data_IF_558966185776
#
_entry.id   IF_558966185776
#
_cell.length_a   1.000
_cell.length_b   1.000
_cell.length_c   1.000
_cell.angle_alpha   90.00
_cell.angle_beta   90.00
_cell.angle_gamma   90.00
#
_symmetry.space_group_name_H-M   'P 1'
#
loop_
_entity.id
_entity.type
_entity.pdbx_description
1 polymer ?
#
# COMPACT_ATOMS: atom_id res chain seq x y z
N UNK A 1 -7.35 23.34 7.98
CA UNK A 1 -8.01 22.59 9.21
C UNK A 1 -9.43 22.67 8.64
N UNK A 2 -10.13 21.40 8.02
CA UNK A 2 -11.63 21.94 7.53
C UNK A 2 -12.40 20.91 9.07
N UNK A 3 -13.28 21.32 9.49
CA UNK A 3 -14.04 21.00 10.86
C UNK A 3 -15.19 20.26 9.83
N UNK A 4 -15.22 18.88 11.11
CA UNK A 4 -16.27 17.70 10.23
C UNK A 4 -17.52 18.07 10.48
N UNK A 5 -17.88 18.81 10.97
CA UNK A 5 -19.39 19.92 11.21
C UNK A 5 -20.47 19.86 10.12
N UNK A 6 -19.54 20.43 9.02
CA UNK A 6 -20.37 20.97 7.43
C UNK A 6 -21.18 20.37 6.68
N UNK A 7 -21.26 19.04 7.02
CA UNK A 7 -21.68 18.53 6.35
C UNK A 7 -23.55 18.27 6.22
N UNK A 8 -24.64 18.48 5.63
CA UNK A 8 -25.60 18.81 6.20
C UNK A 8 -26.14 16.97 6.27
N UNK A 9 -26.89 16.41 7.58
CA UNK A 9 -27.73 15.41 7.44
C UNK A 9 -28.94 15.07 6.98
N UNK A 10 -29.19 13.93 5.67
CA UNK A 10 -30.55 13.47 4.98
C UNK A 10 -30.89 13.01 6.80
N UNK A 11 -32.41 13.31 6.23
CA UNK A 11 -33.18 12.32 7.37
C UNK A 11 -33.68 11.34 6.36
N UNK A 12 -33.97 9.75 6.47
CA UNK A 12 -34.65 9.03 6.35
C UNK A 12 -34.39 7.38 7.01
N UNK A 13 -34.88 6.30 7.15
CA UNK A 13 -34.50 5.66 8.30
C UNK A 13 -34.56 4.00 7.52
N UNK A 14 -33.52 4.01 7.33
CA UNK A 14 -33.10 2.10 7.00
C UNK A 14 -31.53 2.19 7.45
N UNK A 15 -31.50 1.58 8.90
CA UNK A 15 -30.25 1.25 9.30
C UNK A 15 -28.98 1.52 8.82
N UNK A 16 -28.35 2.00 7.89
CA UNK A 16 -27.34 1.54 7.52
C UNK A 16 -26.02 1.33 8.54
N UNK A 17 -25.49 0.34 8.17
CA UNK A 17 -24.65 -0.16 9.60
C UNK A 17 -23.66 1.25 9.69
N UNK A 18 -23.13 1.19 11.30
CA UNK A 18 -22.71 3.06 11.70
C UNK A 18 -21.48 2.87 10.94
N UNK A 19 -21.24 3.60 10.01
CA UNK A 19 -19.85 3.89 9.09
C UNK A 19 -19.27 4.77 9.89
N UNK A 20 -17.88 4.59 10.35
CA UNK A 20 -16.59 5.44 10.79
C UNK A 20 -15.91 5.88 9.99
N UNK A 21 -15.45 7.11 10.12
CA UNK A 21 -14.75 7.58 8.99
C UNK A 21 -13.64 7.60 9.87
N UNK A 22 -12.47 6.64 9.40
CA UNK A 22 -11.25 6.85 9.57
C UNK A 22 -10.30 7.09 8.46
N UNK A 23 -8.52 7.35 8.86
CA UNK A 23 -7.74 7.53 8.32
C UNK A 23 -7.21 5.56 8.35
N UNK A 24 -6.40 5.43 7.21
CA UNK A 24 -5.53 4.60 7.34
C UNK A 24 -4.38 4.78 7.70
N UNK A 25 -4.03 5.00 8.76
CA UNK A 25 -2.51 4.66 9.54
C UNK A 25 -2.17 3.22 9.71
N UNK A 26 -1.50 3.10 8.33
CA UNK A 26 -0.57 1.70 8.79
C UNK A 26 0.54 2.49 9.30
N UNK A 27 1.23 1.35 10.05
CA UNK A 27 2.36 1.68 10.02
C UNK A 27 3.57 0.82 9.29
N UNK A 28 4.87 1.48 9.23
CA UNK A 28 5.51 0.67 8.35
C UNK A 28 5.34 -1.03 8.37
N UNK A 29 4.97 -1.54 9.43
CA UNK A 29 4.93 -2.81 9.46
C UNK A 29 3.39 -3.31 9.68
N UNK A 30 2.81 -2.73 8.54
CA UNK A 30 1.03 -2.99 8.57
C UNK A 30 0.75 -2.65 7.20
N UNK A 31 1.90 -2.29 5.92
CA UNK A 31 1.56 -2.25 4.48
C UNK A 31 1.09 -3.16 4.04
N UNK A 32 -0.52 -3.09 3.26
CA UNK A 32 -1.26 -3.57 2.37
C UNK A 32 -0.21 -4.68 1.71
N UNK A 33 -0.22 -5.72 1.87
CA UNK A 33 0.87 -6.59 1.20
C UNK A 33 -0.48 -7.21 -0.12
N UNK A 34 -1.41 -7.45 0.20
CA UNK A 34 -2.78 -8.04 -0.65
C UNK A 34 -4.29 -7.31 -0.87
N UNK A 35 -4.18 -6.07 0.20
CA UNK A 35 -5.37 -5.24 0.05
C UNK A 35 -5.03 -4.15 -0.89
N UNK A 36 -5.97 -4.17 -1.99
CA UNK A 36 -6.15 -3.46 -3.27
C UNK A 36 -6.95 -2.12 -3.39
N UNK A 37 -6.38 -0.89 -3.79
CA UNK A 37 -7.46 0.17 -3.98
C UNK A 37 -7.36 1.27 -2.87
N UNK A 38 -6.49 0.43 -1.79
CA UNK A 38 -6.35 1.43 -0.37
C UNK A 38 -4.96 1.79 -0.60
N UNK A 39 -4.11 2.69 -0.12
CA UNK A 39 -3.25 3.22 0.42
C UNK A 39 -2.66 4.26 1.50
N UNK A 40 -1.71 4.17 1.98
CA UNK A 40 -1.15 4.71 3.63
C UNK A 40 -1.87 6.15 3.43
N UNK A 41 -2.59 6.45 4.44
CA UNK A 41 -3.45 7.81 4.66
C UNK A 41 -4.77 7.73 3.72
N UNK A 42 -4.78 6.98 3.01
CA UNK A 42 -6.32 7.40 2.47
C UNK A 42 -7.36 7.46 3.51
N UNK A 43 -8.41 7.83 3.17
CA UNK A 43 -9.76 8.30 4.60
C UNK A 43 -10.86 7.42 3.64
N UNK A 44 -11.01 6.38 4.83
CA UNK A 44 -11.96 5.40 4.33
C UNK A 44 -13.13 5.00 5.70
N UNK A 45 -14.38 5.01 5.12
CA UNK A 45 -15.26 4.19 5.99
C UNK A 45 -14.80 2.95 7.10
N UNK A 46 -15.43 2.64 7.52
CA UNK A 46 -15.01 1.14 8.42
C UNK A 46 -16.64 0.50 8.64
N UNK A 47 -17.04 -0.67 8.81
CA UNK A 47 -18.20 -1.15 8.79
C UNK A 47 -18.65 -1.74 10.64
N UNK A 48 -19.75 -1.95 10.75
CA UNK A 48 -19.76 -2.33 12.23
C UNK A 48 -19.30 -3.42 12.47
N UNK A 49 -18.23 -4.43 11.73
CA UNK A 49 -17.45 -5.51 11.71
C UNK A 49 -15.71 -4.79 11.83
N UNK A 50 -15.62 -3.55 11.63
CA UNK A 50 -14.04 -3.11 11.49
C UNK A 50 -13.41 -3.20 10.50
N UNK A 51 -14.22 -3.94 9.21
CA UNK A 51 -13.66 -3.94 7.99
C UNK A 51 -13.73 -2.59 6.84
N UNK A 52 -13.21 -2.41 6.32
CA UNK A 52 -12.48 -1.31 5.17
C UNK A 52 -14.45 -1.03 4.39
N UNK A 53 -14.79 -0.18 4.39
CA UNK A 53 -16.44 -0.41 3.32
C UNK A 53 -16.17 0.02 1.92
N UNK A 54 -15.55 1.24 2.31
CA UNK A 54 -14.96 2.33 1.17
C UNK A 54 -13.87 3.49 1.61
N UNK A 55 -13.58 3.70 0.31
CA UNK A 55 -12.29 5.18 0.36
C UNK A 55 -13.34 6.18 0.02
N UNK A 56 -13.10 7.20 1.02
CA UNK A 56 -13.93 8.86 1.36
C UNK A 56 -13.03 9.49 0.31
N UNK A 57 -11.66 9.33 0.45
CA UNK A 57 -10.26 10.55 0.03
C UNK A 57 -9.21 9.37 0.03
N UNK A 58 -9.25 9.82 -1.27
CA UNK A 58 -7.16 9.72 -1.68
C UNK A 58 -6.68 10.81 -0.96
N UNK A 59 -4.85 9.68 -0.74
CA UNK A 59 -4.30 10.61 -0.12
C UNK A 59 -2.86 10.43 -1.50
N UNK A 60 -3.21 10.27 -2.33
CA UNK A 60 -1.86 10.89 -2.85
C UNK A 60 -0.86 9.54 -3.16
N UNK A 61 -0.75 8.77 -2.09
CA UNK A 61 0.40 8.37 -1.71
C UNK A 61 -0.14 6.70 -2.93
N UNK A 62 0.79 5.82 -3.27
CA UNK A 62 0.87 4.80 -4.10
C UNK A 62 1.63 3.83 -3.74
N UNK A 63 1.53 2.40 -3.68
CA UNK A 63 2.04 1.26 -3.23
C UNK A 63 2.80 0.53 -4.00
N UNK A 64 4.07 0.24 -4.26
CA UNK A 64 4.84 -0.68 -4.95
C UNK A 64 4.76 -1.94 -3.54
N UNK A 65 4.34 -3.01 -4.83
CA UNK A 65 4.30 -4.34 -4.26
C UNK A 65 4.99 -5.01 -5.31
N UNK A 66 5.80 -6.15 -4.44
CA UNK A 66 6.81 -7.19 -4.97
C UNK A 66 6.64 -8.81 -4.47
N UNK A 67 6.26 -9.23 -5.35
CA UNK A 67 6.89 -10.80 -5.10
C UNK A 67 7.66 -11.36 -5.80
N UNK A 68 8.52 -12.02 -4.63
CA UNK A 68 9.77 -12.89 -5.00
C UNK A 68 9.23 -13.99 -5.53
N UNK A 69 9.79 -15.01 -6.67
CA UNK A 69 9.66 -16.38 -7.01
C UNK A 69 10.34 -17.29 -5.73
N UNK A 70 9.47 -18.26 -4.84
CA UNK A 70 9.64 -18.80 -3.52
C UNK A 70 11.27 -19.62 -4.25
N UNK A 71 11.24 -20.48 -5.29
CA UNK A 71 12.21 -21.46 -5.65
C UNK A 71 13.25 -20.52 -6.49
N UNK A 72 13.24 -19.51 -6.74
CA UNK A 72 14.56 -19.02 -7.72
C UNK A 72 15.25 -18.80 -7.00
N UNK A 73 16.87 -19.16 -7.65
CA UNK A 73 17.49 -19.68 -7.20
C UNK A 73 18.45 -18.54 -6.33
N UNK A 74 18.06 -17.42 -7.26
CA UNK A 74 18.92 -16.13 -6.83
C UNK A 74 18.16 -15.20 -5.64
N UNK A 75 16.97 -16.14 -5.06
CA UNK A 75 16.10 -14.87 -4.64
C UNK A 75 16.63 -14.09 -2.86
N UNK A 76 17.54 -14.87 -2.43
CA UNK A 76 17.89 -14.43 -1.30
C UNK A 76 18.94 -13.16 -1.61
N UNK A 77 19.67 -12.89 -2.89
CA UNK A 77 20.72 -12.00 -3.04
C UNK A 77 19.44 -10.32 -3.92
N UNK A 78 18.28 -11.21 -4.71
CA UNK A 78 17.49 -10.44 -4.97
C UNK A 78 16.86 -9.49 -4.21
N UNK A 79 16.44 -10.11 -2.65
CA UNK A 79 15.77 -9.72 -1.53
C UNK A 79 17.29 -8.64 -1.18
N UNK A 80 18.24 -8.87 -0.88
CA UNK A 80 19.19 -7.88 0.15
C UNK A 80 19.78 -6.86 -1.14
N UNK A 81 19.30 -6.92 -2.53
CA UNK A 81 19.63 -6.25 -3.28
C UNK A 81 18.22 -5.36 -3.36
N UNK A 82 17.00 -5.50 -2.86
CA UNK A 82 15.93 -4.87 -3.60
C UNK A 82 15.93 -4.04 -1.84
N UNK A 83 15.81 -4.89 -1.08
CA UNK A 83 15.89 -3.67 0.50
C UNK A 83 17.11 -3.30 0.25
N UNK A 84 18.06 -2.90 0.40
CA UNK A 84 19.16 -2.23 -0.14
C UNK A 84 18.80 -1.08 -1.13
N UNK A 85 18.24 -0.88 -1.81
CA UNK A 85 17.48 0.06 -2.65
C UNK A 85 16.36 0.98 -2.32
N UNK A 86 15.45 0.28 -1.22
CA UNK A 86 14.36 0.84 -0.67
C UNK A 86 15.00 1.70 0.50
N UNK A 87 15.68 1.25 1.33
CA UNK A 87 16.54 1.48 2.38
C UNK A 87 17.58 2.93 1.86
N UNK A 88 18.17 3.01 0.28
CA UNK A 88 18.96 3.85 -0.51
C UNK A 88 17.85 5.17 -0.58
N UNK A 89 16.53 4.92 -1.11
CA UNK A 89 15.42 5.54 -1.11
C UNK A 89 14.78 6.34 0.08
N UNK A 90 15.17 5.99 1.20
CA UNK A 90 14.36 6.21 2.21
C UNK A 90 13.02 5.82 2.11
N UNK A 91 12.63 5.28 1.81
CA UNK A 91 10.99 4.91 2.01
C UNK A 91 10.69 3.72 2.72
N UNK A 92 9.61 4.33 3.24
CA UNK A 92 9.07 3.15 4.10
C UNK A 92 8.51 2.07 3.46
N UNK A 93 9.19 0.84 4.11
CA UNK A 93 8.66 -0.52 3.66
C UNK A 93 8.59 -1.35 4.59
N UNK A 94 7.99 -2.45 4.14
CA UNK A 94 7.54 -3.87 4.74
C UNK A 94 7.84 -4.90 3.98
N UNK A 95 8.48 -6.09 4.52
CA UNK A 95 8.87 -7.38 3.85
C UNK A 95 8.06 -8.59 4.62
N UNK A 96 7.26 -9.02 4.31
CA UNK A 96 6.89 -10.50 4.68
C UNK A 96 7.26 -11.76 4.06
N UNK A 97 8.16 -12.48 5.03
CA UNK A 97 9.06 -13.71 4.90
C UNK A 97 10.14 -13.71 3.70
N UNK A 98 10.46 -12.57 3.59
CA UNK A 98 11.96 -12.29 2.78
C UNK A 98 11.11 -12.61 1.13
N UNK A 99 9.88 -12.37 0.85
CA UNK A 99 9.72 -12.84 -0.53
C UNK A 99 8.58 -11.96 -0.82
N UNK A 100 7.61 -11.02 0.17
CA UNK A 100 6.82 -10.21 -0.46
C UNK A 100 7.78 -8.69 -0.03
N UNK A 101 7.59 -7.39 -0.52
CA UNK A 101 7.86 -6.43 -0.18
C UNK A 101 6.78 -5.60 -0.48
N UNK A 102 6.25 -4.29 0.26
CA UNK A 102 5.46 -3.17 0.56
C UNK A 102 6.13 -2.60 0.40
N UNK A 103 6.11 -1.09 -0.70
CA UNK A 103 6.89 -0.07 0.07
C UNK A 103 5.43 1.38 -0.03
N UNK A 104 5.63 2.39 0.66
CA UNK A 104 5.10 3.07 0.98
C UNK A 104 6.03 4.51 -0.37
N UNK A 105 4.68 4.94 -1.38
CA UNK A 105 5.09 6.27 -2.37
C UNK A 105 4.80 7.33 -2.25
N UNK A 106 5.13 8.20 -1.15
CA UNK A 106 4.53 9.23 -1.39
C UNK A 106 3.98 9.94 -2.26
N UNK A 107 3.33 11.09 -2.20
CA UNK A 107 2.90 12.18 -3.54
C UNK A 107 4.07 12.66 -4.09
N UNK A 108 4.13 12.88 -5.33
CA UNK A 108 5.37 12.95 -5.74
C UNK A 108 6.52 12.08 -6.28
N UNK A 109 6.44 11.21 -5.08
CA UNK A 109 7.56 10.17 -5.29
C UNK A 109 8.26 9.64 -6.79
N UNK A 110 9.12 9.76 -7.45
CA UNK A 110 9.28 9.29 -8.89
C UNK A 110 9.80 7.44 -8.19
N UNK A 111 9.17 6.56 -9.15
CA UNK A 111 9.82 5.13 -8.61
C UNK A 111 9.81 4.62 -10.08
N UNK A 112 11.05 5.40 -10.70
CA UNK A 112 11.55 4.88 -11.75
C UNK A 112 13.17 4.30 -11.33
N UNK A 113 13.73 4.68 -10.89
CA UNK A 113 15.24 3.87 -10.20
C UNK A 113 14.82 2.57 -9.27
N UNK A 114 13.31 2.37 -8.91
CA UNK A 114 13.30 1.31 -8.19
C UNK A 114 12.32 0.08 -9.65
N UNK A 115 11.16 0.84 -10.00
CA UNK A 115 11.27 0.49 -11.60
C UNK A 115 12.05 -0.22 -12.54
N UNK A 116 13.45 0.19 -12.83
CA UNK A 116 14.42 -0.24 -13.62
C UNK A 116 15.22 -1.00 -12.89
N UNK A 117 15.62 -1.32 -11.00
CA UNK A 117 15.89 -2.63 -10.52
C UNK A 117 15.19 -4.24 -10.45
N UNK A 118 13.62 -3.59 -10.77
CA UNK A 118 13.11 -4.71 -11.23
C UNK A 118 12.61 -5.13 -12.69
N UNK A 119 12.90 -4.35 -13.37
CA UNK A 119 13.18 -4.86 -14.87
C UNK A 119 13.21 -6.56 -15.30
N UNK A 120 14.92 -6.29 -15.21
CA UNK A 120 15.80 -7.24 -15.32
C UNK A 120 15.64 -8.61 -14.64
N UNK A 121 15.26 -8.91 -13.54
CA UNK A 121 14.72 -9.86 -12.71
C UNK A 121 13.30 -9.90 -13.18
N UNK A 122 12.21 -9.64 -13.27
CA UNK A 122 10.99 -9.51 -13.79
C UNK A 122 10.91 -9.96 -14.79
N UNK A 123 12.14 -9.61 -16.13
CA UNK A 123 12.41 -10.63 -17.44
C UNK A 123 12.47 -12.05 -17.50
N UNK A 124 13.53 -12.16 -16.08
CA UNK A 124 14.14 -13.89 -15.63
C UNK A 124 12.82 -14.34 -15.04
N UNK A 125 11.78 -13.82 -14.94
CA UNK A 125 10.95 -14.34 -13.91
C UNK A 125 10.93 -14.85 -12.69
N UNK A 126 11.86 -13.74 -12.20
CA UNK A 126 11.99 -14.09 -10.74
C UNK A 126 11.63 -13.70 -9.03
N UNK A 127 10.86 -12.51 -10.20
CA UNK A 127 9.69 -11.77 -9.42
C UNK A 127 8.55 -11.51 -10.18
N UNK A 128 6.97 -10.79 -9.26
CA UNK A 128 6.27 -10.15 -10.38
C UNK A 128 6.33 -8.53 -9.18
N UNK A 129 5.92 -7.95 -10.10
CA UNK A 129 5.42 -6.26 -9.24
C UNK A 129 4.50 -5.38 -9.86
N UNK A 130 3.73 -4.62 -9.41
CA UNK A 130 3.01 -3.58 -9.42
C UNK A 130 3.35 -2.37 -8.70
N UNK A 131 2.68 -1.09 -9.15
CA UNK A 131 1.82 -0.25 -8.27
C UNK A 131 0.72 0.16 -8.24
N UNK A 132 0.14 0.46 -7.15
CA UNK A 132 -1.37 0.81 -7.17
C UNK A 132 -1.66 1.98 -6.62
N UNK A 133 -2.81 2.76 -6.64
CA UNK A 133 -3.12 3.87 -6.01
C UNK A 133 -4.28 3.68 -5.32
#
# INVERSE_FOLDING_TARGET
MLNVTDIPAAEHPHSFPELTITRCCFSPAQSPFFTYGICYLDVVTIDSAHLVASVVQKSGHRTLRVALVADHQDRNQLHELLHGKVVEAALPHEWLQSTYLSVDLPPGTDPATLREALKAPAQAGALHWEIDS
#
